data_IF_298292550034
#
_entry.id   IF_298292550034
#
_cell.length_a   1.000
_cell.length_b   1.000
_cell.length_c   1.000
_cell.angle_alpha   90.00
_cell.angle_beta   90.00
_cell.angle_gamma   90.00
#
_symmetry.space_group_name_H-M   'P 1'
#
loop_
_entity.id
_entity.type
_entity.pdbx_description
1 polymer ?
#
# COMPACT_ATOMS: atom_id res chain seq x y z
N UNK A 1 -19.81 14.45 -5.35
CA UNK A 1 -18.56 14.02 -4.55
C UNK A 1 -17.59 15.33 -4.40
N UNK A 2 -16.98 14.92 -2.70
CA UNK A 2 -15.94 16.03 -2.31
C UNK A 2 -14.63 15.57 -2.59
N UNK A 3 -13.94 16.59 -3.51
CA UNK A 3 -12.54 16.52 -4.41
C UNK A 3 -11.32 16.63 -3.12
N UNK A 4 -10.68 15.38 -2.86
CA UNK A 4 -9.51 16.07 -1.54
C UNK A 4 -8.16 16.20 -2.28
N UNK A 5 -7.53 17.09 -1.77
CA UNK A 5 -6.64 17.93 -2.90
C UNK A 5 -5.39 16.82 -3.24
N UNK A 6 -5.22 15.82 -2.45
CA UNK A 6 -4.32 14.55 -3.03
C UNK A 6 -5.14 13.95 -4.51
N UNK A 7 -6.19 13.83 -4.54
CA UNK A 7 -6.79 13.42 -6.00
C UNK A 7 -6.17 13.81 -7.11
N UNK A 8 -5.62 15.23 -7.05
CA UNK A 8 -5.36 15.58 -7.80
C UNK A 8 -3.99 15.73 -8.55
N UNK A 9 -3.02 15.19 -7.23
CA UNK A 9 -1.30 14.83 -6.97
C UNK A 9 -1.17 13.25 -8.17
N UNK A 10 -0.31 13.29 -8.87
CA UNK A 10 -0.24 12.64 -9.85
C UNK A 10 1.48 12.60 -10.38
N UNK A 11 1.65 11.03 -10.61
CA UNK A 11 3.53 10.98 -10.64
C UNK A 11 4.15 11.65 -11.44
N UNK A 12 3.47 11.18 -12.56
CA UNK A 12 3.76 12.70 -14.02
C UNK A 12 2.55 13.32 -14.68
N UNK A 13 3.79 15.07 -14.33
CA UNK A 13 2.73 16.07 -14.44
C UNK A 13 2.21 15.75 -16.06
N UNK A 14 2.94 15.77 -16.76
CA UNK A 14 3.11 15.83 -18.07
C UNK A 14 2.28 14.43 -18.99
N UNK A 15 2.08 13.85 -18.69
CA UNK A 15 1.33 12.66 -18.95
C UNK A 15 -0.31 12.83 -19.47
N UNK A 16 -0.99 12.05 -20.34
CA UNK A 16 -1.65 12.62 -20.80
C UNK A 16 -2.83 11.53 -20.05
N UNK A 17 -2.40 10.23 -19.35
CA UNK A 17 -2.99 9.03 -18.99
C UNK A 17 -3.57 9.78 -17.14
N UNK A 18 -4.54 9.03 -16.99
CA UNK A 18 -5.52 9.51 -15.46
C UNK A 18 -4.49 9.42 -14.18
N UNK A 19 -4.89 9.66 -13.38
CA UNK A 19 -3.91 9.07 -11.94
C UNK A 19 -3.61 7.69 -11.94
N UNK A 20 -4.67 7.16 -11.97
CA UNK A 20 -4.82 5.33 -11.67
C UNK A 20 -3.72 4.80 -12.55
N UNK A 21 -4.22 4.92 -14.12
CA UNK A 21 -2.96 4.53 -15.16
C UNK A 21 -1.35 4.76 -14.96
N UNK A 22 -1.28 6.07 -14.43
CA UNK A 22 0.16 6.64 -14.20
C UNK A 22 0.84 6.24 -12.52
N UNK A 23 -0.54 5.67 -11.38
CA UNK A 23 0.55 5.20 -10.72
C UNK A 23 0.99 3.73 -11.13
N UNK A 24 -0.11 2.93 -11.37
CA UNK A 24 -0.08 1.30 -12.10
C UNK A 24 1.48 1.33 -12.99
N UNK A 25 1.58 2.45 -13.60
CA UNK A 25 3.02 2.52 -14.98
C UNK A 25 3.98 2.53 -13.66
N UNK A 26 3.99 3.50 -13.04
CA UNK A 26 5.01 3.68 -11.83
C UNK A 26 5.52 2.55 -11.05
N UNK A 27 4.17 2.14 -10.50
CA UNK A 27 5.07 0.77 -9.51
C UNK A 27 5.47 -0.11 -10.84
N UNK A 28 5.12 -0.72 -11.63
CA UNK A 28 5.70 -1.51 -12.57
C UNK A 28 7.27 -1.11 -12.84
N UNK A 29 7.37 0.03 -13.08
CA UNK A 29 8.51 0.51 -13.75
C UNK A 29 9.44 0.29 -12.08
N UNK A 30 9.14 0.63 -11.05
CA UNK A 30 10.27 0.61 -10.03
C UNK A 30 10.33 -1.12 -9.42
N UNK A 31 8.98 -1.38 -9.86
CA UNK A 31 8.71 -3.13 -9.08
C UNK A 31 10.17 -4.03 -8.88
N UNK A 32 11.20 -4.20 -10.35
CA UNK A 32 12.50 -4.51 -10.27
C UNK A 32 12.80 -4.41 -9.23
N UNK A 33 13.28 -3.04 -8.76
CA UNK A 33 14.26 -2.87 -7.90
C UNK A 33 13.98 -2.01 -6.67
N UNK A 34 12.37 -2.76 -6.49
CA UNK A 34 11.76 -1.67 -5.33
C UNK A 34 12.11 -2.61 -3.72
N UNK A 35 12.00 -3.87 -3.61
CA UNK A 35 12.54 -4.79 -2.72
C UNK A 35 14.17 -4.39 -2.08
N UNK A 36 14.95 -4.73 -3.12
CA UNK A 36 16.19 -4.02 -2.35
C UNK A 36 16.17 -2.57 -1.98
N UNK A 37 15.58 -1.33 -2.78
CA UNK A 37 15.77 0.09 -2.21
C UNK A 37 14.78 0.12 -0.71
N UNK A 38 13.60 -0.67 -1.06
CA UNK A 38 13.05 -0.45 0.53
C UNK A 38 13.40 -1.33 1.79
N UNK A 39 14.40 -2.13 1.62
CA UNK A 39 15.26 -2.58 2.58
C UNK A 39 16.84 -1.89 3.09
N UNK A 40 16.85 -0.91 2.00
CA UNK A 40 18.04 0.29 2.56
C UNK A 40 17.40 1.19 3.30
N UNK A 41 16.25 1.82 2.71
CA UNK A 41 16.05 3.68 3.29
C UNK A 41 14.99 3.09 4.08
N UNK A 42 14.04 2.10 4.65
CA UNK A 42 13.22 2.49 5.66
C UNK A 42 12.61 0.56 6.51
N UNK A 43 13.78 -0.07 6.37
CA UNK A 43 12.76 -1.47 6.37
C UNK A 43 12.43 -2.10 7.99
N UNK A 44 13.53 -1.54 9.10
CA UNK A 44 13.14 -1.67 10.55
C UNK A 44 12.06 -1.04 11.13
N UNK A 45 11.38 0.22 10.95
CA UNK A 45 10.85 1.29 10.79
C UNK A 45 9.46 0.98 10.36
N UNK A 46 9.71 0.64 9.60
CA UNK A 46 7.84 -0.13 8.43
C UNK A 46 7.50 -1.03 8.78
N UNK A 47 8.84 -2.19 9.06
CA UNK A 47 8.44 -3.56 10.14
C UNK A 47 7.37 -2.91 11.25
N UNK A 48 8.39 -2.21 12.19
CA UNK A 48 7.39 -2.25 13.53
C UNK A 48 6.11 -1.88 13.30
N UNK A 49 5.99 -0.31 12.38
CA UNK A 49 4.88 0.86 11.88
C UNK A 49 3.48 -0.45 11.57
N UNK A 50 3.56 -1.47 10.68
CA UNK A 50 2.89 -2.56 9.92
C UNK A 50 2.52 -3.60 10.79
N UNK A 51 3.60 -3.94 11.91
CA UNK A 51 3.34 -4.79 13.30
C UNK A 51 2.14 -4.27 13.95
N UNK A 52 1.93 -2.67 14.70
CA UNK A 52 1.64 -2.07 15.54
C UNK A 52 0.21 -2.15 14.74
N UNK A 53 -0.08 -1.89 13.65
CA UNK A 53 -1.30 -1.82 12.87
C UNK A 53 -2.16 -3.21 12.44
N UNK A 54 -1.06 -4.19 12.55
CA UNK A 54 -2.00 -5.51 12.83
C UNK A 54 -2.25 -5.77 14.06
N UNK A 55 -1.71 -5.63 15.13
CA UNK A 55 -2.10 -5.66 16.33
C UNK A 55 -3.22 -5.41 16.76
N UNK A 56 -3.70 -4.34 15.94
CA UNK A 56 -5.28 -3.88 16.22
C UNK A 56 -6.41 -4.73 15.78
N UNK A 57 -6.13 -5.95 15.03
CA UNK A 57 -6.69 -6.36 14.01
C UNK A 57 -6.73 -8.04 15.37
N UNK A 58 -5.63 -8.30 15.88
CA UNK A 58 -5.83 -9.01 17.12
C UNK A 58 -6.88 -9.61 17.90
N UNK A 59 -7.16 -8.44 18.36
CA UNK A 59 -8.72 -8.65 19.21
C UNK A 59 -9.97 -9.65 18.16
N UNK A 60 -10.05 -9.08 17.32
CA UNK A 60 -11.02 -9.14 15.95
C UNK A 60 -11.17 -11.14 15.90
N UNK A 61 -9.91 -11.44 15.54
CA UNK A 61 -9.52 -13.03 15.04
C UNK A 61 -10.26 -13.08 13.45
N UNK A 62 -9.92 -12.01 12.34
CA UNK A 62 -10.61 -11.86 11.18
C UNK A 62 -9.99 -13.26 10.77
N UNK A 63 -11.20 -14.16 10.21
CA UNK A 63 -10.89 -15.26 9.13
C UNK A 63 -10.67 -14.79 7.68
N UNK A 64 -11.27 -14.10 7.27
CA UNK A 64 -10.95 -13.57 6.08
C UNK A 64 -10.81 -11.96 5.99
N UNK A 65 -9.75 -12.20 5.11
CA UNK A 65 -8.42 -10.82 5.64
C UNK A 65 -8.19 -10.23 4.10
N UNK A 66 -9.45 -8.82 3.60
CA UNK A 66 -8.52 -8.01 2.37
C UNK A 66 -7.23 -7.04 2.85
N UNK A 67 -6.19 -7.29 1.91
CA UNK A 67 -5.04 -6.49 1.77
C UNK A 67 -4.99 -5.18 0.45
N UNK A 68 -5.18 -3.90 0.44
CA UNK A 68 -5.89 -3.53 -0.86
C UNK A 68 -4.17 -2.32 -0.64
N UNK A 69 -4.18 -2.29 -1.86
CA UNK A 69 -2.60 -2.21 -2.14
C UNK A 69 -1.43 -2.83 -1.81
N UNK A 70 -2.09 -3.73 -2.25
CA UNK A 70 -0.48 -5.05 -1.24
C UNK A 70 0.58 -5.11 -1.75
N UNK A 71 0.87 -4.75 -2.96
CA UNK A 71 2.19 -4.27 -3.67
C UNK A 71 2.93 -5.64 -3.69
N UNK A 72 3.82 -5.45 -2.67
CA UNK A 72 5.19 -6.85 -2.95
C UNK A 72 5.29 -7.89 -1.85
N UNK A 73 3.10 -7.53 -1.68
CA UNK A 73 2.15 -8.72 -0.11
C UNK A 73 2.87 -8.66 1.05
N UNK A 74 3.49 -7.69 1.46
CA UNK A 74 3.86 -7.73 2.48
C UNK A 74 3.33 -7.37 3.88
N UNK A 75 2.41 -6.95 3.80
CA UNK A 75 1.50 -6.79 4.92
C UNK A 75 0.74 -8.19 4.90
N UNK A 76 0.19 -8.31 4.02
CA UNK A 76 -0.52 -9.67 3.80
C UNK A 76 0.88 -11.00 4.59
N UNK A 77 1.63 -11.02 4.37
CA UNK A 77 2.73 -12.16 4.47
C UNK A 77 2.66 -11.77 6.55
N UNK A 78 2.81 -10.56 6.23
CA UNK A 78 2.86 -10.23 8.00
C UNK A 78 1.57 -10.92 8.51
N UNK A 79 0.46 -10.25 7.90
CA UNK A 79 -1.02 -10.65 8.42
C UNK A 79 -1.42 -12.25 8.97
N UNK A 80 -0.78 -12.91 7.71
CA UNK A 80 -0.73 -14.66 7.70
C UNK A 80 0.15 -14.82 8.98
N UNK A 81 0.97 -14.40 9.18
CA UNK A 81 1.86 -14.88 10.47
C UNK A 81 1.42 -14.21 12.15
N UNK A 82 1.02 -13.60 12.13
CA UNK A 82 0.52 -12.84 13.28
C UNK A 82 -0.81 -13.17 13.64
N UNK A 83 -2.11 -13.39 12.76
CA UNK A 83 -3.29 -12.96 12.64
C UNK A 83 -3.67 -14.57 12.68
N UNK A 84 -3.32 -15.36 11.56
CA UNK A 84 -3.76 -16.94 10.75
C UNK A 84 -4.73 -16.85 10.53
N UNK A 85 -5.48 -16.02 9.50
CA UNK A 85 -6.59 -15.95 8.92
C UNK A 85 -6.77 -17.32 7.83
N UNK A 86 -8.19 -18.14 7.77
CA UNK A 86 -8.66 -18.88 7.14
C UNK A 86 -7.91 -18.08 5.58
N UNK A 87 -8.17 -16.97 5.05
CA UNK A 87 -7.80 -16.49 3.76
C UNK A 87 -7.40 -15.26 3.66
N UNK A 88 -6.06 -14.92 3.38
CA UNK A 88 -5.74 -13.54 3.05
C UNK A 88 -5.90 -12.89 1.21
N UNK A 89 -7.33 -12.09 0.94
CA UNK A 89 -6.93 -11.41 -0.60
C UNK A 89 -6.07 -10.52 -0.83
N UNK A 90 -4.84 -10.03 -1.26
CA UNK A 90 -4.28 -9.20 -1.89
C UNK A 90 -4.84 -8.74 -2.82
N UNK A 91 -5.17 -7.48 -3.32
CA UNK A 91 -5.29 -6.55 -4.55
C UNK A 91 -4.62 -5.23 -4.41
N UNK A 92 -3.99 -4.96 -5.89
CA UNK A 92 -3.28 -3.90 -6.75
C UNK A 92 -3.56 -3.93 -8.03
N UNK A 93 -3.12 -2.95 -8.18
CA UNK A 93 -3.47 -2.37 -9.84
C UNK A 93 -2.06 -2.64 -10.76
N UNK A 94 -0.91 -2.64 -9.50
CA UNK A 94 0.73 -2.80 -10.47
C UNK A 94 0.52 -4.74 -10.26
N UNK A 95 0.92 -5.09 -12.32
CA UNK A 95 0.52 -6.84 -12.29
C UNK A 95 2.25 -6.86 -11.83
N UNK A 96 3.52 -6.04 -12.08
CA UNK A 96 4.70 -5.86 -11.66
C UNK A 96 4.91 -6.41 -10.24
N UNK A 97 4.52 -5.58 -9.30
CA UNK A 97 4.07 -5.46 -7.83
C UNK A 97 3.48 -7.30 -7.28
N UNK A 98 2.51 -7.18 -8.04
CA UNK A 98 1.78 -8.67 -7.60
C UNK A 98 2.24 -9.86 -8.10
N UNK A 99 3.46 -9.75 -9.20
CA UNK A 99 4.61 -10.86 -9.59
C UNK A 99 5.52 -11.20 -8.29
N UNK A 100 6.05 -9.86 -7.56
CA UNK A 100 7.20 -10.35 -7.19
C UNK A 100 6.31 -10.57 -5.59
N UNK A 101 4.93 -10.44 -5.31
CA UNK A 101 4.37 -10.57 -4.02
C UNK A 101 3.75 -12.15 -4.85
N UNK A 102 3.86 -12.58 -5.55
CA UNK A 102 3.80 -14.13 -5.41
C UNK A 102 4.53 -15.04 -5.55
N UNK A 103 5.99 -14.42 -6.25
CA UNK A 103 7.66 -15.52 -5.72
C UNK A 103 7.66 -14.94 -4.24
N UNK A 104 7.16 -14.45 -3.52
CA UNK A 104 7.33 -14.34 -2.04
C UNK A 104 6.40 -15.68 -1.08
N UNK A 105 5.37 -15.12 -1.77
CA UNK A 105 4.55 -16.32 -1.59
C UNK A 105 4.63 -17.82 -1.63
N UNK A 106 5.20 -18.06 -2.78
CA UNK A 106 6.28 -19.51 -2.87
C UNK A 106 7.37 -19.73 -2.43
N UNK A 107 8.23 -18.53 -1.98
CA UNK A 107 9.25 -18.73 -0.99
C UNK A 107 8.66 -19.46 0.57
N UNK A 108 7.47 -18.41 0.73
CA UNK A 108 7.34 -18.76 1.92
C UNK A 108 5.97 -19.58 2.71
N UNK A 109 5.89 -20.22 1.59
CA UNK A 109 4.83 -21.20 1.73
C UNK A 109 3.46 -21.07 1.66
N UNK A 110 3.28 -19.89 1.39
CA UNK A 110 1.97 -18.96 1.84
C UNK A 110 0.71 -18.93 0.82
N UNK A 111 1.07 -19.73 -0.20
CA UNK A 111 0.46 -19.63 -1.68
C UNK A 111 -1.50 -19.88 -1.30
N UNK A 112 -1.07 -20.76 -0.73
CA UNK A 112 -2.61 -21.58 -0.32
C UNK A 112 -3.84 -20.54 0.71
N UNK A 113 -3.22 -19.70 1.37
CA UNK A 113 -3.73 -19.02 2.30
C UNK A 113 -4.09 -17.53 1.81
N UNK A 114 -2.94 -17.13 1.17
CA UNK A 114 -2.77 -15.57 0.43
C UNK A 114 -2.87 -16.08 -1.37
N UNK A 115 -3.79 -15.38 -1.29
CA UNK A 115 -4.43 -15.01 -2.88
C UNK A 115 -3.98 -13.39 -3.57
N UNK A 116 -3.10 -13.53 -4.44
CA UNK A 116 -3.35 -11.76 -5.18
C UNK A 116 -4.06 -11.86 -6.32
N UNK A 117 -4.76 -10.47 -6.10
CA UNK A 117 -5.34 -10.55 -7.62
C UNK A 117 -4.77 -8.94 -8.45
N UNK A 118 -5.63 -8.77 -9.38
CA UNK A 118 -4.99 -7.83 -9.99
C UNK A 118 -6.19 -7.03 -9.75
N UNK A 119 -6.30 -5.55 -9.17
CA UNK A 119 -7.34 -4.79 -8.73
C UNK A 119 -7.60 -3.82 -8.55
N UNK A 120 -8.72 -2.72 -8.43
CA UNK A 120 -8.94 -1.63 -8.28
C UNK A 120 -9.68 -1.11 -7.13
N UNK A 121 -8.79 -0.55 -6.06
CA UNK A 121 -9.41 0.15 -4.94
C UNK A 121 -10.95 0.92 -5.07
N UNK A 122 -11.05 1.36 -5.91
CA UNK A 122 -12.22 1.96 -6.10
C UNK A 122 -13.50 0.92 -7.11
N UNK A 123 -13.05 -0.15 -7.14
CA UNK A 123 -14.06 -1.20 -7.78
C UNK A 123 -13.65 -2.29 -7.44
N UNK A 124 -13.99 -2.98 -6.15
CA UNK A 124 -13.40 -4.11 -5.92
C UNK A 124 -14.77 -4.93 -6.01
N UNK A 125 -13.70 -6.10 -6.58
CA UNK A 125 -14.33 -7.48 -7.53
C UNK A 125 -14.68 -8.60 -6.67
N UNK A 126 -15.56 -8.12 -5.12
CA UNK A 126 -16.26 -8.81 -3.86
C UNK A 126 -17.71 -8.56 -3.88
N UNK A 127 -18.27 -9.26 -3.58
CA UNK A 127 -19.57 -9.18 -2.31
C UNK A 127 -19.37 -8.42 -1.44
N UNK A 128 -20.49 -7.70 -0.77
CA UNK A 128 -20.63 -6.94 0.31
C UNK A 128 -20.46 -7.51 1.46
N UNK A 129 -20.11 -7.57 2.41
CA UNK A 129 -19.73 -8.00 3.95
C UNK A 129 -18.70 -9.17 3.40
N UNK A 130 -17.96 -9.16 2.77
CA UNK A 130 -17.10 -10.54 2.38
C UNK A 130 -15.88 -10.74 3.66
N UNK A 131 -15.73 -9.31 4.04
CA UNK A 131 -14.35 -9.82 5.15
C UNK A 131 -14.39 -8.99 6.26
N UNK A 132 -13.77 -9.78 7.22
CA UNK A 132 -13.66 -9.02 8.73
C UNK A 132 -12.78 -8.11 8.77
N UNK A 133 -11.89 -7.84 8.51
CA UNK A 133 -10.73 -6.93 8.04
C UNK A 133 -10.47 -6.68 6.85
N UNK A 134 -10.05 -5.09 6.20
CA UNK A 134 -9.43 -4.46 5.28
C UNK A 134 -7.93 -4.35 5.94
N UNK A 135 -6.79 -3.88 5.50
CA UNK A 135 -6.12 -3.25 5.73
C UNK A 135 -5.73 -2.52 4.35
N UNK A 136 -5.15 -1.42 4.84
CA UNK A 136 -4.32 -0.69 3.51
C UNK A 136 -3.43 0.20 3.97
N UNK A 137 -2.06 0.01 3.65
CA UNK A 137 -0.64 0.46 4.15
C UNK A 137 -0.09 0.86 2.86
N UNK A 138 0.45 2.17 2.90
CA UNK A 138 0.70 3.77 1.92
C UNK A 138 0.35 2.92 1.05
N UNK A 139 -1.15 3.07 0.87
CA UNK A 139 -1.44 3.06 -0.38
C UNK A 139 -2.60 3.94 -0.39
N UNK A 140 -3.20 4.70 0.69
CA UNK A 140 -4.66 5.19 0.52
C UNK A 140 -4.13 6.48 -0.04
N UNK A 141 -2.80 7.08 -0.25
CA UNK A 141 -2.50 8.64 -0.82
C UNK A 141 -2.46 7.93 -2.58
N UNK A 142 -2.40 6.43 -3.30
CA UNK A 142 -2.18 6.61 -4.35
C UNK A 142 -4.07 6.25 -5.35
N UNK A 143 -4.66 6.19 -4.03
CA UNK A 143 -6.18 6.22 -4.89
C UNK A 143 -6.46 7.33 -6.16
N UNK A 144 -7.31 7.51 -6.61
CA UNK A 144 -7.73 8.38 -7.94
C UNK A 144 -8.51 9.04 -7.36
N UNK A 145 -9.77 8.19 -6.64
CA UNK A 145 -10.68 9.02 -6.17
C UNK A 145 -10.64 8.27 -4.56
N UNK A 146 -10.23 8.95 -3.21
CA UNK A 146 -10.24 8.48 -2.13
C UNK A 146 -11.99 8.21 -1.54
N UNK A 147 -12.92 9.21 -1.78
CA UNK A 147 -14.06 8.86 -1.66
C UNK A 147 -14.81 7.40 -2.10
N UNK A 148 -14.56 7.33 -3.05
CA UNK A 148 -15.14 6.09 -3.81
C UNK A 148 -14.15 4.54 -3.42
N UNK A 149 -13.19 4.73 -3.33
CA UNK A 149 -11.99 3.75 -2.25
C UNK A 149 -12.82 3.28 -1.48
N UNK A 150 -12.96 4.30 -0.12
CA UNK A 150 -12.93 4.04 1.03
C UNK A 150 -14.92 3.35 0.88
N UNK A 151 -15.33 4.05 0.70
CA UNK A 151 -16.61 3.11 -0.14
C UNK A 151 -17.05 1.84 -0.27
N UNK A 152 -16.25 1.60 -1.34
CA UNK A 152 -15.83 0.27 -1.64
C UNK A 152 -15.08 -0.87 -0.43
N UNK A 153 -14.29 0.03 0.13
CA UNK A 153 -13.78 -0.73 1.46
C UNK A 153 -14.56 -0.82 2.56
N UNK A 154 -15.98 -0.46 2.70
CA UNK A 154 -16.64 -0.09 3.32
C UNK A 154 -18.18 -1.06 3.24
N UNK A 155 -18.50 -0.87 1.88
CA UNK A 155 -19.29 -2.07 1.20
C UNK A 155 -18.54 -3.79 1.45
N UNK A 156 -17.19 -3.74 1.56
CA UNK A 156 -17.14 -5.67 1.26
C UNK A 156 -16.45 -5.84 2.92
N UNK A 157 -16.70 -4.87 3.80
CA UNK A 157 -16.31 -4.84 5.14
C UNK A 157 -17.88 -5.71 5.83
N UNK A 158 -17.63 -6.86 6.28
CA UNK A 158 -18.85 -7.48 7.24
C UNK A 158 -19.05 -6.62 8.57
N UNK A 159 -20.17 -6.26 8.85
CA UNK A 159 -21.17 -5.58 9.86
C UNK A 159 -19.98 -6.32 11.00
N UNK A 160 -19.32 -4.96 11.89
CA UNK A 160 -18.55 -5.20 12.94
C UNK A 160 -17.39 -5.29 12.54
N UNK A 161 -16.94 -5.27 11.00
CA UNK A 161 -15.23 -5.74 10.89
C UNK A 161 -14.89 -4.41 10.74
N UNK A 162 -13.48 -4.44 10.33
CA UNK A 162 -12.02 -3.38 10.43
C UNK A 162 -11.86 -3.09 9.65
N UNK A 163 -11.82 -1.37 9.26
CA UNK A 163 -10.58 -1.07 8.24
C UNK A 163 -8.89 -0.63 9.07
N UNK A 164 -8.43 -0.92 8.82
CA UNK A 164 -7.18 -0.46 9.49
C UNK A 164 -5.77 0.30 8.30
N UNK A 165 -6.13 1.50 8.45
CA UNK A 165 -5.01 1.88 7.13
C UNK A 165 -3.71 2.44 7.82
N UNK A 166 -2.87 2.25 7.43
CA UNK A 166 -1.37 2.64 7.94
C UNK A 166 -0.65 3.62 6.88
N UNK A 167 -0.52 5.02 6.86
CA UNK A 167 -0.07 6.07 6.28
C UNK A 167 1.01 7.16 6.70
N UNK A 168 1.62 7.93 5.76
CA UNK A 168 2.55 8.63 6.04
C UNK A 168 1.56 9.87 6.44
N UNK A 169 2.12 10.88 7.27
CA UNK A 169 1.71 11.66 8.19
C UNK A 169 2.43 13.17 8.27
N UNK A 170 2.41 14.28 7.94
CA UNK A 170 3.73 15.11 7.97
C UNK A 170 3.56 15.51 9.59
N UNK A 171 5.00 15.40 10.50
CA UNK A 171 5.13 15.76 11.80
C UNK A 171 4.86 16.74 12.12
N UNK A 172 3.89 17.28 13.03
CA UNK A 172 3.48 18.65 13.78
C UNK A 172 3.98 19.19 14.53
N UNK A 173 5.50 18.63 14.87
CA UNK A 173 6.33 19.04 16.37
C UNK A 173 7.48 20.05 15.11
N UNK A 174 7.62 20.93 15.56
CA UNK A 174 8.19 22.40 14.53
C UNK A 174 9.37 21.97 14.78
N UNK A 175 10.39 21.17 15.65
CA UNK A 175 11.68 20.68 15.14
C UNK A 175 11.69 19.62 14.64
N UNK A 176 10.77 18.91 14.72
CA UNK A 176 10.85 17.29 14.07
C UNK A 176 10.28 18.14 11.87
N UNK A 177 9.46 18.71 12.22
CA UNK A 177 9.02 19.05 10.92
C UNK A 177 10.08 20.01 10.28
N UNK A 178 11.05 20.39 10.58
CA UNK A 178 12.27 21.03 10.00
C UNK A 178 13.30 20.34 9.61
N UNK A 179 13.88 18.85 10.61
CA UNK A 179 14.03 18.37 10.48
C UNK A 179 13.60 16.92 9.21
N UNK A 180 12.69 17.10 9.40
CA UNK A 180 11.77 16.13 7.84
C UNK A 180 11.64 16.97 6.82
N UNK A 181 11.47 18.20 7.08
CA UNK A 181 11.80 19.34 5.57
C UNK A 181 12.91 18.80 5.09
N UNK A 182 14.29 19.16 5.75
CA UNK A 182 15.79 19.53 5.18
C UNK A 182 16.02 17.84 4.33
N UNK A 183 15.32 16.51 5.62
CA UNK A 183 15.72 15.18 4.86
C UNK A 183 14.90 15.51 3.58
N UNK A 184 13.31 15.38 3.47
CA UNK A 184 12.66 15.35 2.30
C UNK A 184 13.43 16.11 1.41
N UNK A 185 14.04 17.24 1.51
CA UNK A 185 14.25 18.50 0.36
C UNK A 185 15.58 18.16 -0.17
N UNK A 186 16.77 17.49 0.64
CA UNK A 186 17.86 17.43 0.09
C UNK A 186 18.26 16.09 0.18
N UNK A 187 18.16 15.03 1.40
CA UNK A 187 18.87 13.92 1.12
C UNK A 187 17.92 12.68 0.71
N UNK A 188 16.61 13.16 0.56
CA UNK A 188 16.13 11.82 0.22
C UNK A 188 16.36 11.43 -1.74
N UNK A 189 16.19 13.24 -2.53
CA UNK A 189 16.13 13.24 -3.61
C UNK A 189 17.61 12.92 -3.79
N UNK A 190 18.68 13.22 -3.57
CA UNK A 190 20.08 13.13 -3.76
C UNK A 190 20.54 11.50 -3.44
N UNK A 191 19.84 10.69 -2.72
CA UNK A 191 20.05 9.19 -2.45
C UNK A 191 18.89 8.60 -3.75
N UNK A 192 18.08 9.09 -3.86
CA UNK A 192 16.64 8.74 -4.81
C UNK A 192 17.57 8.74 -6.50
N UNK A 193 18.16 10.14 -6.96
CA UNK A 193 18.94 10.17 -8.01
C UNK A 193 20.25 9.11 -8.30
N UNK A 194 21.21 8.92 -7.66
CA UNK A 194 22.03 7.81 -7.91
C UNK A 194 21.56 6.91 -7.71
N UNK A 195 20.11 6.34 -7.58
CA UNK A 195 19.43 4.89 -7.69
C UNK A 195 18.79 4.62 -8.66
N UNK A 196 18.40 5.70 -9.71
CA UNK A 196 16.66 5.42 -10.09
C UNK A 196 17.20 6.54 -11.54
N UNK A 197 16.83 6.01 -12.74
CA UNK A 197 16.26 6.35 -13.89
C UNK A 197 14.81 6.66 -13.66
N UNK A 198 14.20 6.96 -13.49
CA UNK A 198 13.04 7.81 -13.02
C UNK A 198 12.85 8.39 -11.59
N UNK A 199 13.28 9.95 -11.91
CA UNK A 199 13.68 10.61 -11.08
C UNK A 199 11.75 11.07 -10.21
N UNK A 200 11.08 11.25 -11.60
CA UNK A 200 9.94 11.64 -10.83
C UNK A 200 8.93 10.49 -10.04
N UNK A 201 9.31 9.54 -10.00
CA UNK A 201 8.50 8.42 -9.40
C UNK A 201 9.01 8.58 -8.01
N UNK A 202 9.75 9.00 -7.65
CA UNK A 202 10.72 8.74 -6.41
C UNK A 202 10.51 10.45 -5.13
N UNK A 203 9.93 11.15 -6.39
CA UNK A 203 9.50 12.36 -5.78
C UNK A 203 7.67 12.49 -5.45
N UNK A 204 7.27 11.52 -6.24
CA UNK A 204 5.88 11.17 -5.99
C UNK A 204 5.55 10.24 -4.66
N UNK A 205 6.65 9.16 -4.06
CA UNK A 205 6.35 8.33 -3.34
C UNK A 205 7.06 8.93 -1.87
#
# INVERSE_FOLDING_TARGET
MSEFAHDKIVPYQRSVHGKKEQVAEMFDDIAPNYDFKKRFLSALIDKKKKKKALEELKSLKPQYLMDVATGTADVAIMAARMLNPQKIVGIDISTGMLDLGRKKLLKEGLEKQIELQTGDSEAINFPEASFDAVTVAFGVRNFANLEKGLSEIYRVLKPGGKLVVLEFSKPKIIGIQQFYNLYMGIVAPGIGSIFSKNRDAYQYL
#
